data_IF_638628156926
#
_entry.id   IF_638628156926
#
_cell.length_a   1.000
_cell.length_b   1.000
_cell.length_c   1.000
_cell.angle_alpha   90.00
_cell.angle_beta   90.00
_cell.angle_gamma   90.00
#
_symmetry.space_group_name_H-M   'P 1'
#
loop_
_entity.id
_entity.type
_entity.pdbx_description
1 polymer ?
#
# COMPACT_ATOMS: atom_id res chain seq x y z
N UNK A 1 -6.46 19.21 1.63
CA UNK A 1 -5.01 18.39 1.48
C UNK A 1 -4.40 19.55 2.74
N UNK A 2 -4.07 20.35 2.50
CA UNK A 2 -3.11 21.39 3.26
C UNK A 2 -2.91 21.02 4.70
N UNK A 3 -3.40 20.74 5.28
CA UNK A 3 -3.81 20.59 7.06
C UNK A 3 -3.04 19.55 7.07
N UNK A 4 -3.21 18.56 6.36
CA UNK A 4 -2.35 17.24 6.43
C UNK A 4 -1.21 17.01 6.43
N UNK A 5 -0.74 18.04 5.18
CA UNK A 5 0.90 18.13 4.88
C UNK A 5 1.12 18.85 5.95
N UNK A 6 0.82 20.04 6.84
CA UNK A 6 1.26 20.69 7.79
C UNK A 6 1.38 20.00 8.85
N UNK A 7 0.48 18.55 9.31
CA UNK A 7 0.62 17.82 10.01
C UNK A 7 1.71 16.68 9.49
N UNK A 8 2.71 16.71 8.54
CA UNK A 8 2.88 15.69 8.70
C UNK A 8 2.43 14.41 8.17
N UNK A 9 0.98 14.47 7.73
CA UNK A 9 0.39 12.90 7.48
C UNK A 9 -0.02 12.86 6.06
N UNK A 10 0.93 13.31 5.21
CA UNK A 10 0.15 13.49 3.78
C UNK A 10 1.92 13.12 3.00
N UNK A 11 2.01 12.14 2.91
CA UNK A 11 3.21 11.86 2.15
C UNK A 11 4.63 12.75 2.06
N UNK A 12 5.01 12.69 3.74
CA UNK A 12 6.03 13.20 4.19
C UNK A 12 7.18 12.74 4.01
N UNK A 13 7.09 11.45 3.73
CA UNK A 13 8.59 10.91 3.55
C UNK A 13 9.18 10.81 2.81
N UNK A 14 8.84 11.17 1.44
CA UNK A 14 8.95 11.53 -0.19
C UNK A 14 10.53 11.82 -0.14
N UNK A 15 11.51 11.50 -0.90
CA UNK A 15 12.79 11.48 -1.60
C UNK A 15 12.51 12.57 -2.86
N UNK A 16 12.96 13.84 -2.19
CA UNK A 16 13.47 15.01 -3.77
C UNK A 16 13.88 14.22 -4.69
N UNK A 17 13.71 14.50 -6.20
CA UNK A 17 14.43 13.98 -7.25
C UNK A 17 15.01 15.18 -7.92
N UNK A 18 16.03 15.32 -8.23
CA UNK A 18 16.49 16.41 -8.80
C UNK A 18 17.83 16.44 -10.06
N UNK A 19 18.03 17.68 -10.98
CA UNK A 19 19.44 17.48 -11.40
C UNK A 19 19.94 16.21 -12.48
N UNK A 20 20.50 15.51 -12.21
CA UNK A 20 21.34 14.45 -12.50
C UNK A 20 20.23 13.48 -12.46
N UNK A 21 20.01 13.03 -11.34
CA UNK A 21 18.78 11.80 -10.98
C UNK A 21 17.36 11.86 -11.19
N UNK A 22 16.91 13.01 -12.32
CA UNK A 22 16.05 13.17 -13.21
C UNK A 22 16.23 12.41 -14.63
N UNK A 23 17.51 12.60 -14.86
CA UNK A 23 17.95 11.57 -16.25
C UNK A 23 18.29 10.59 -15.76
N UNK A 24 18.90 9.84 -14.74
CA UNK A 24 18.90 8.47 -14.31
C UNK A 24 17.40 7.71 -14.29
N UNK A 25 16.50 8.34 -13.59
CA UNK A 25 15.57 8.01 -13.67
C UNK A 25 14.52 8.21 -15.00
N UNK A 26 14.30 9.02 -15.80
CA UNK A 26 13.93 8.69 -17.19
C UNK A 26 14.32 7.75 -18.26
N UNK A 27 15.79 7.08 -17.81
CA UNK A 27 16.74 6.20 -18.72
C UNK A 27 16.01 5.09 -17.66
N UNK A 28 15.36 4.92 -16.53
CA UNK A 28 15.01 3.58 -16.17
C UNK A 28 13.93 3.68 -16.78
N UNK A 29 12.67 4.29 -16.78
CA UNK A 29 10.94 4.54 -17.25
C UNK A 29 11.57 3.87 -18.88
N UNK A 30 12.55 4.53 -19.78
CA UNK A 30 12.48 4.06 -20.74
C UNK A 30 13.08 2.85 -21.00
N UNK A 31 13.80 2.03 -20.19
CA UNK A 31 14.24 0.79 -19.91
C UNK A 31 13.15 -0.18 -19.81
N UNK A 32 12.08 0.06 -18.61
CA UNK A 32 11.23 -0.30 -18.27
C UNK A 32 9.70 -0.31 -19.46
N UNK A 33 9.93 0.55 -20.77
CA UNK A 33 9.14 0.04 -21.80
C UNK A 33 7.97 1.57 -21.27
N UNK A 34 8.29 2.63 -20.68
CA UNK A 34 7.52 3.88 -20.09
C UNK A 34 8.33 4.89 -21.08
N UNK A 35 7.05 6.12 -21.05
CA UNK A 35 7.50 7.40 -21.72
C UNK A 35 8.36 8.11 -20.34
N UNK A 36 9.63 8.79 -21.20
CA UNK A 36 10.38 10.20 -20.11
C UNK A 36 9.19 10.97 -19.55
N UNK A 37 9.10 11.47 -17.98
CA UNK A 37 8.90 12.90 -17.76
C UNK A 37 9.60 13.75 -17.72
N UNK A 38 8.78 14.68 -18.13
CA UNK A 38 9.01 15.91 -18.68
C UNK A 38 9.54 17.17 -17.10
N UNK A 39 8.83 16.44 -16.07
CA UNK A 39 9.42 17.20 -14.52
C UNK A 39 10.82 17.31 -14.59
N UNK A 40 11.24 18.28 -14.08
CA UNK A 40 12.59 18.64 -13.63
C UNK A 40 12.89 18.43 -12.12
N UNK A 41 11.89 18.08 -11.64
CA UNK A 41 11.99 18.03 -10.16
C UNK A 41 10.60 17.59 -9.60
N UNK A 42 10.67 16.53 -8.62
CA UNK A 42 9.97 15.02 -8.29
C UNK A 42 10.05 14.51 -6.58
N UNK A 43 9.19 14.14 -6.70
CA UNK A 43 9.43 13.18 -5.16
C UNK A 43 8.90 11.64 -5.41
N UNK A 44 10.35 10.45 -5.16
CA UNK A 44 9.44 9.17 -4.95
C UNK A 44 9.47 8.76 -3.99
N UNK A 45 9.04 7.58 -3.49
CA UNK A 45 8.75 6.40 -2.93
C UNK A 45 9.49 5.57 -2.65
N UNK A 46 9.44 4.68 -1.49
CA UNK A 46 10.17 3.27 -1.55
C UNK A 46 10.77 2.44 -2.80
N UNK A 47 9.70 2.30 -3.37
CA UNK A 47 9.59 1.38 -4.42
C UNK A 47 9.91 2.59 -5.67
N UNK A 48 9.96 3.82 -5.98
CA UNK A 48 10.07 4.87 -6.35
C UNK A 48 9.44 5.42 -7.56
N UNK A 49 8.00 4.69 -7.13
CA UNK A 49 6.85 5.70 -7.16
C UNK A 49 6.69 7.19 -6.52
N UNK A 50 6.13 8.39 -7.76
CA UNK A 50 6.36 9.57 -8.07
C UNK A 50 4.68 9.80 -8.13
N UNK A 51 4.02 10.77 -6.82
CA UNK A 51 2.92 11.14 -6.96
C UNK A 51 2.46 12.45 -8.41
N UNK A 52 3.54 13.04 -8.35
CA UNK A 52 3.83 14.20 -9.20
C UNK A 52 3.55 13.65 -10.70
N UNK A 53 4.52 12.22 -10.98
CA UNK A 53 4.80 11.90 -12.30
C UNK A 53 3.22 10.77 -12.95
N UNK A 54 2.74 10.56 -11.48
CA UNK A 54 1.48 9.58 -12.24
C UNK A 54 0.35 10.72 -12.12
N UNK A 55 0.39 11.76 -11.47
CA UNK A 55 -0.54 12.95 -11.97
C UNK A 55 -0.17 13.62 -13.34
N UNK A 56 1.54 14.07 -13.71
CA UNK A 56 1.56 13.85 -15.32
C UNK A 56 0.96 12.89 -16.08
N UNK A 57 1.54 11.84 -15.89
CA UNK A 57 0.63 10.48 -16.79
C UNK A 57 -0.45 10.32 -16.55
N UNK A 58 -1.43 10.98 -15.86
CA UNK A 58 -3.36 10.62 -15.62
C UNK A 58 -3.19 9.19 -14.73
N UNK A 59 -1.89 8.33 -14.15
CA UNK A 59 -2.33 7.34 -13.98
C UNK A 59 -1.30 7.01 -12.69
N UNK A 60 -2.02 6.30 -11.46
CA UNK A 60 -1.37 5.67 -10.32
C UNK A 60 -0.52 4.84 -10.62
N UNK A 61 -0.67 3.87 -11.83
CA UNK A 61 0.11 2.25 -11.94
C UNK A 61 1.26 3.19 -13.63
N UNK A 62 1.79 3.98 -13.30
CA UNK A 62 2.83 4.46 -14.56
C UNK A 62 4.06 3.87 -14.33
N UNK A 63 4.34 3.11 -13.45
CA UNK A 63 5.36 1.62 -13.12
C UNK A 63 5.24 0.49 -13.47
N UNK A 64 3.66 0.87 -13.72
CA UNK A 64 3.39 -0.91 -13.88
C UNK A 64 3.05 -1.13 -15.94
N UNK A 65 3.76 -2.56 -16.11
CA UNK A 65 2.89 -2.77 -17.57
C UNK A 65 1.66 -3.76 -17.61
N UNK A 66 0.59 -2.57 -17.80
CA UNK A 66 -0.67 -3.26 -17.09
C UNK A 66 -0.73 -4.16 -15.64
N UNK A 67 -1.24 -5.05 -15.82
CA UNK A 67 -1.73 -5.54 -13.73
C UNK A 67 -0.60 -6.48 -13.39
N UNK A 68 0.14 -7.29 -14.69
CA UNK A 68 0.81 -8.57 -13.97
C UNK A 68 2.30 -8.23 -14.04
N UNK A 69 2.66 -6.83 -14.23
CA UNK A 69 3.88 -6.64 -14.76
C UNK A 69 4.04 -5.37 -13.57
N UNK A 70 4.53 -5.24 -12.31
CA UNK A 70 4.85 -4.24 -11.38
C UNK A 70 6.39 -4.37 -11.77
N UNK A 71 6.73 -3.06 -11.41
CA UNK A 71 8.58 -2.63 -11.89
C UNK A 71 8.61 -1.45 -10.88
N UNK A 72 9.84 -1.38 -9.99
CA UNK A 72 10.63 -0.89 -9.35
C UNK A 72 12.10 -0.11 -9.76
N UNK A 73 11.69 1.36 -9.24
CA UNK A 73 12.71 1.76 -9.52
C UNK A 73 13.90 2.75 -8.59
N UNK A 74 15.41 2.15 -8.26
CA UNK A 74 16.32 2.77 -7.23
C UNK A 74 17.06 3.37 -7.67
N UNK A 75 17.17 4.84 -7.22
CA UNK A 75 18.22 5.50 -7.39
C UNK A 75 19.24 6.19 -6.79
N UNK A 76 18.57 5.92 -5.11
CA UNK A 76 19.14 6.12 -4.11
C UNK A 76 19.32 5.39 -2.91
N UNK A 77 20.24 5.20 -2.20
CA UNK A 77 20.08 4.43 -0.68
C UNK A 77 18.76 4.69 0.04
N UNK A 78 18.52 6.31 -0.09
CA UNK A 78 17.63 6.93 1.05
C UNK A 78 16.00 5.91 0.84
N UNK A 79 16.30 5.57 -0.21
CA UNK A 79 15.02 4.40 -0.11
C UNK A 79 14.44 3.51 0.90
N UNK A 80 16.00 2.74 0.97
CA UNK A 80 15.79 2.04 2.06
C UNK A 80 14.42 2.26 3.28
N UNK A 81 13.78 1.65 3.59
CA UNK A 81 12.80 1.64 4.88
C UNK A 81 11.68 2.79 4.47
N UNK A 82 11.65 3.31 3.20
CA UNK A 82 10.77 4.07 3.17
C UNK A 82 9.52 3.54 2.87
N UNK A 83 8.37 4.39 3.06
CA UNK A 83 7.02 4.26 2.72
C UNK A 83 6.49 3.50 1.60
N UNK A 84 5.58 2.88 0.81
CA UNK A 84 5.33 2.42 -0.12
C UNK A 84 3.94 3.24 -0.19
N UNK A 85 3.85 4.26 -1.20
CA UNK A 85 2.20 4.84 -1.20
C UNK A 85 1.44 4.66 -1.75
N UNK A 86 1.85 3.77 -2.48
CA UNK A 86 0.72 3.34 -3.38
C UNK A 86 1.29 1.91 -4.48
N UNK A 87 1.15 1.02 -3.03
CA UNK A 87 1.18 -0.12 -3.16
C UNK A 87 0.34 -0.86 -4.39
N UNK A 88 1.07 -2.03 -5.43
CA UNK A 88 0.36 -2.62 -6.28
C UNK A 88 -0.21 -3.71 -5.53
N UNK A 89 0.86 -4.26 -4.70
CA UNK A 89 0.35 -5.78 -4.19
C UNK A 89 0.29 -5.26 -2.23
N UNK A 90 -0.09 -6.01 -1.51
CA UNK A 90 0.32 -5.55 0.04
C UNK A 90 1.87 -6.20 0.31
N UNK A 91 2.24 -6.92 -0.40
CA UNK A 91 3.59 -7.57 -0.14
C UNK A 91 4.74 -6.51 -0.68
N UNK A 92 4.44 -5.33 -1.73
CA UNK A 92 5.50 -4.38 -2.35
C UNK A 92 6.54 -4.13 -1.15
N UNK A 93 6.01 -3.94 -0.46
CA UNK A 93 6.78 -2.61 0.70
C UNK A 93 8.03 -3.98 1.46
N UNK A 94 7.07 -5.06 1.85
CA UNK A 94 8.53 -6.49 2.04
C UNK A 94 9.19 -6.93 0.98
N UNK A 95 8.73 -7.26 -0.52
CA UNK A 95 9.83 -7.19 -1.47
C UNK A 95 11.16 -6.09 -1.28
N UNK A 96 10.70 -4.96 -0.95
CA UNK A 96 10.87 -3.79 -0.75
C UNK A 96 12.30 -3.59 -0.11
N UNK A 97 11.72 -4.00 1.16
CA UNK A 97 12.48 -4.62 2.41
C UNK A 97 13.58 -6.02 2.39
N UNK A 98 13.27 -6.75 1.24
CA UNK A 98 14.35 -7.71 0.97
C UNK A 98 15.55 -7.48 0.28
N UNK A 99 15.02 -6.45 -0.82
CA UNK A 99 15.82 -6.31 -1.33
C UNK A 99 16.98 -5.40 -1.02
N UNK A 100 16.65 -4.27 -0.05
CA UNK A 100 17.68 -3.39 0.86
C UNK A 100 18.62 -4.08 1.80
N UNK A 101 17.66 -5.41 2.26
CA UNK A 101 18.67 -6.56 3.36
C UNK A 101 19.81 -7.36 2.64
N UNK A 102 19.14 -7.72 1.65
CA UNK A 102 19.90 -8.47 1.02
C UNK A 102 21.12 -7.58 -0.18
N UNK A 103 21.09 -6.70 -0.63
CA UNK A 103 21.96 -5.98 -1.41
C UNK A 103 21.98 -4.58 -0.93
N UNK A 104 21.94 -4.29 0.25
CA UNK A 104 21.98 -2.76 0.36
C UNK A 104 23.58 -2.03 0.36
N UNK A 105 23.91 -2.79 0.52
CA UNK A 105 25.68 -2.29 0.15
C UNK A 105 26.26 -1.86 -1.21
N UNK A 106 25.84 -3.10 -2.26
CA UNK A 106 25.86 -2.88 -3.72
C UNK A 106 24.90 -1.76 -3.72
N UNK A 107 23.55 -1.77 -3.17
CA UNK A 107 22.52 -0.40 -3.60
C UNK A 107 23.27 0.63 -3.67
N UNK A 108 23.89 0.77 -2.77
CA UNK A 108 24.43 2.08 -1.92
C UNK A 108 26.10 2.31 -3.37
N UNK A 109 26.41 1.38 -3.42
CA UNK A 109 27.68 1.78 -4.20
C UNK A 109 27.03 2.32 -5.59
N UNK A 110 25.76 1.09 -6.35
CA UNK A 110 25.64 1.20 -7.77
C UNK A 110 25.07 3.05 -7.77
N UNK A 111 23.82 3.40 -7.15
CA UNK A 111 23.19 4.70 -7.05
C UNK A 111 24.17 5.46 -6.97
N UNK A 112 25.35 5.53 -6.88
CA UNK A 112 26.45 7.14 -7.20
C UNK A 112 26.98 7.27 -8.42
N UNK A 113 26.33 6.47 -9.17
CA UNK A 113 26.76 7.15 -10.70
C UNK A 113 25.74 6.02 -11.77
N UNK A 114 24.94 5.42 -11.08
CA UNK A 114 24.03 4.23 -12.32
C UNK A 114 22.52 4.53 -11.09
N UNK A 115 21.46 4.01 -11.82
CA UNK A 115 20.32 3.37 -11.18
C UNK A 115 19.82 2.13 -11.43
N UNK A 116 18.96 1.37 -10.59
CA UNK A 116 18.67 0.08 -11.17
C UNK A 116 17.03 0.28 -11.12
N UNK A 117 16.73 -0.40 -12.43
CA UNK A 117 15.27 -1.00 -12.76
C UNK A 117 15.21 -2.19 -11.77
N UNK A 118 13.68 -2.58 -11.17
CA UNK A 118 13.34 -3.85 -10.84
C UNK A 118 12.23 -4.20 -11.41
N UNK A 119 12.48 -5.31 -11.98
CA UNK A 119 11.32 -6.20 -12.74
C UNK A 119 10.79 -7.53 -10.84
N UNK A 120 9.46 -7.17 -11.39
CA UNK A 120 8.75 -8.21 -10.35
C UNK A 120 8.16 -9.32 -11.30
N UNK A 121 8.82 -10.07 -12.02
CA UNK A 121 8.77 -11.25 -12.27
C UNK A 121 7.11 -12.49 -11.90
N UNK A 122 6.20 -12.69 -11.93
CA UNK A 122 5.27 -13.66 -11.73
C UNK A 122 5.32 -15.21 -12.29
N UNK A 123 5.85 -14.81 -13.45
CA UNK A 123 6.20 -15.68 -14.29
C UNK A 123 4.49 -15.51 -15.23
N UNK A 124 3.77 -14.81 -14.54
CA UNK A 124 2.66 -14.11 -15.66
C UNK A 124 3.11 -13.06 -16.86
N UNK A 125 2.67 -13.53 -18.00
CA UNK A 125 2.85 -12.80 -19.15
C UNK A 125 1.71 -11.09 -19.07
N UNK A 126 0.26 -11.73 -18.72
CA UNK A 126 -0.49 -10.48 -18.53
C UNK A 126 -1.54 -11.78 -17.84
N UNK A 127 -2.71 -11.44 -17.34
CA UNK A 127 -4.03 -11.55 -16.62
C UNK A 127 -5.32 -11.23 -18.30
N UNK A 128 -5.56 -12.55 -18.23
CA UNK A 128 -6.83 -13.21 -19.27
C UNK A 128 -8.16 -13.50 -18.36
N UNK A 129 -7.87 -13.82 -17.03
CA UNK A 129 -9.37 -14.22 -15.99
C UNK A 129 -9.32 -13.68 -14.47
N UNK A 130 -10.47 -13.24 -14.34
CA UNK A 130 -9.74 -12.68 -12.42
C UNK A 130 -9.19 -13.60 -11.64
N UNK A 131 -9.78 -15.04 -12.07
CA UNK A 131 -8.64 -15.81 -11.06
C UNK A 131 -7.65 -16.09 -11.21
N UNK A 132 -6.97 -15.25 -12.45
CA UNK A 132 -5.65 -15.82 -13.15
C UNK A 132 -4.52 -14.99 -11.06
N UNK A 133 -5.23 -14.32 -10.73
CA UNK A 133 -4.45 -13.74 -9.44
C UNK A 133 -4.54 -14.74 -8.00
N UNK A 134 -4.85 -16.14 -8.52
CA UNK A 134 -4.71 -16.87 -7.81
C UNK A 134 -3.10 -18.10 -8.26
N UNK A 135 -2.64 -17.59 -9.58
CA UNK A 135 -1.76 -18.02 -10.26
C UNK A 135 -0.13 -17.74 -9.22
N UNK A 136 -0.28 -16.23 -8.52
CA UNK A 136 0.28 -15.74 -7.39
C UNK A 136 1.47 -16.94 -6.79
N UNK A 137 2.53 -17.66 -6.97
CA UNK A 137 3.13 -17.77 -5.27
C UNK A 137 4.57 -17.30 -5.30
N UNK A 138 5.06 -16.97 -5.90
CA UNK A 138 6.56 -16.77 -6.19
C UNK A 138 6.66 -15.73 -7.51
N UNK A 139 7.21 -14.43 -6.51
CA UNK A 139 8.05 -13.11 -7.35
C UNK A 139 9.27 -13.37 -7.53
N UNK A 140 9.79 -13.14 -8.79
CA UNK A 140 10.99 -13.32 -9.20
C UNK A 140 11.60 -11.60 -9.22
N UNK A 141 12.36 -11.48 -8.49
CA UNK A 141 12.32 -10.16 -8.77
C UNK A 141 13.97 -10.14 -9.26
N UNK A 142 13.99 -9.73 -10.50
CA UNK A 142 15.23 -9.43 -11.05
C UNK A 142 15.53 -7.61 -11.40
N UNK A 143 17.08 -7.78 -11.35
CA UNK A 143 17.90 -6.51 -11.61
C UNK A 143 18.35 -6.28 -12.67
N UNK A 144 18.20 -4.93 -13.40
CA UNK A 144 18.85 -4.32 -14.41
C UNK A 144 19.36 -3.36 -13.87
N UNK A 145 20.45 -2.99 -14.28
CA UNK A 145 21.34 -1.60 -14.40
C UNK A 145 21.17 -0.60 -15.46
N UNK A 146 20.81 0.12 -15.37
CA UNK A 146 21.55 1.58 -16.59
C UNK A 146 22.25 1.26 -17.04
N UNK A 147 22.61 1.95 -18.72
CA UNK A 147 23.96 2.41 -19.38
C UNK A 147 24.76 0.85 -19.64
N UNK A 148 24.03 -0.47 -18.90
CA UNK A 148 24.84 -1.70 -19.27
C UNK A 148 26.07 -1.37 -18.59
N UNK A 149 25.93 -0.75 -17.31
CA UNK A 149 27.10 -0.92 -16.36
C UNK A 149 27.89 -2.01 -16.35
N UNK A 150 27.01 -3.30 -15.96
CA UNK A 150 28.12 -4.45 -16.00
C UNK A 150 28.80 -5.23 -17.13
N UNK A 151 28.11 -4.81 -18.54
CA UNK A 151 28.97 -5.19 -19.76
C UNK A 151 30.14 -3.73 -19.90
N UNK A 152 29.79 -2.13 -19.41
CA UNK A 152 30.96 -1.69 -19.07
C UNK A 152 32.40 -2.05 -18.27
N UNK A 153 31.90 -2.73 -17.52
CA UNK A 153 32.86 -3.13 -16.26
C UNK A 153 33.45 -4.89 -17.42
N UNK A 154 32.98 -5.28 -18.21
CA UNK A 154 33.17 -6.69 -18.38
C UNK A 154 34.56 -6.07 -19.40
N UNK A 155 34.12 -5.12 -20.56
CA UNK A 155 34.53 -4.71 -21.44
C UNK A 155 36.01 -3.81 -20.69
N UNK A 156 35.71 -3.10 -19.50
CA UNK A 156 37.03 -2.53 -19.02
C UNK A 156 38.00 -3.38 -18.60
N UNK A 157 37.37 -5.05 -17.72
CA UNK A 157 38.15 -5.81 -17.34
C UNK A 157 39.01 -6.64 -18.61
N UNK A 158 38.49 -6.84 -19.61
CA UNK A 158 39.12 -6.83 -20.95
C UNK A 158 40.23 -6.11 -21.57
N UNK A 159 40.26 -4.84 -21.56
CA UNK A 159 41.34 -3.93 -22.05
C UNK A 159 42.34 -4.28 -20.64
N UNK A 160 42.10 -4.26 -20.16
CA UNK A 160 42.88 -4.40 -18.32
C UNK A 160 43.74 -5.65 -18.47
N UNK A 161 43.22 -6.92 -18.58
CA UNK A 161 43.52 -8.23 -19.30
C UNK A 161 44.69 -7.97 -20.35
N UNK A 162 44.01 -7.09 -21.43
CA UNK A 162 45.15 -6.95 -22.57
C UNK A 162 46.25 -6.38 -22.20
N UNK A 163 45.94 -5.28 -21.06
CA UNK A 163 46.88 -4.21 -21.30
C UNK A 163 48.46 -4.85 -19.94
N UNK A 164 47.49 -5.69 -18.94
CA UNK A 164 48.83 -6.71 -18.48
C UNK A 164 49.57 -7.89 -19.05
N UNK A 165 48.97 -7.77 -20.38
CA UNK A 165 49.57 -9.24 -20.99
C UNK A 165 50.46 -8.73 -21.87
N UNK A 166 51.42 -9.62 -21.74
CA UNK A 166 53.41 -9.33 -22.50
C UNK A 166 53.52 -7.54 -22.64
N UNK A 167 53.91 -6.71 -23.36
CA UNK A 167 54.56 -5.40 -23.73
C UNK A 167 53.40 -4.72 -24.02
N UNK A 168 52.38 -4.56 -23.53
CA UNK A 168 51.11 -4.40 -24.09
C UNK A 168 50.95 -2.43 -23.15
N UNK A 169 51.78 -3.22 -22.31
CA UNK A 169 51.39 -1.89 -21.16
C UNK A 169 52.85 -0.59 -21.72
N UNK A 170 53.31 -0.79 -23.06
CA UNK A 170 53.79 0.41 -23.66
C UNK A 170 52.75 1.06 -24.82
N UNK A 171 51.40 0.32 -24.68
CA UNK A 171 50.83 0.42 -26.24
C UNK A 171 49.61 1.86 -26.06
N UNK A 172 50.09 3.52 -26.41
CA UNK A 172 49.21 4.12 -26.26
C UNK A 172 48.05 4.19 -26.78
N UNK A 173 47.82 3.62 -27.20
CA UNK A 173 46.23 3.50 -27.71
C UNK A 173 45.36 2.55 -26.94
N UNK A 174 45.92 1.57 -26.13
CA UNK A 174 45.44 0.89 -25.06
C UNK A 174 45.09 1.72 -23.75
N UNK A 175 45.87 2.92 -23.58
CA UNK A 175 46.12 3.33 -22.59
C UNK A 175 44.76 4.45 -22.93
N UNK A 176 44.90 5.24 -24.74
CA UNK A 176 43.74 6.14 -24.58
C UNK A 176 42.32 5.46 -24.10
N UNK A 177 42.27 4.02 -24.42
CA UNK A 177 41.11 3.04 -24.62
C UNK A 177 40.49 3.22 -22.92
N UNK A 178 41.51 2.86 -22.52
CA UNK A 178 41.48 2.65 -20.65
C UNK A 178 41.14 4.22 -19.68
N UNK A 179 41.57 5.04 -20.26
CA UNK A 179 41.28 6.13 -19.89
C UNK A 179 39.91 6.76 -20.33
N UNK A 180 39.85 6.71 -21.68
CA UNK A 180 37.89 6.90 -22.07
C UNK A 180 36.90 6.21 -21.58
N UNK A 181 37.50 4.76 -21.28
CA UNK A 181 36.45 3.94 -20.33
C UNK A 181 36.57 4.54 -18.90
N UNK A 182 37.54 5.03 -18.24
CA UNK A 182 37.72 5.38 -16.61
C UNK A 182 36.66 6.99 -16.74
N UNK A 183 36.72 7.98 -17.46
CA UNK A 183 36.39 8.93 -17.51
C UNK A 183 35.18 9.20 -17.71
N UNK A 184 34.66 8.26 -18.38
CA UNK A 184 32.86 7.94 -18.89
C UNK A 184 32.35 7.24 -17.94
N UNK A 185 32.61 5.70 -17.21
CA UNK A 185 31.86 5.10 -16.27
C UNK A 185 33.22 4.94 -14.66
N UNK A 186 33.63 5.48 -14.87
CA UNK A 186 34.81 5.64 -13.53
C UNK A 186 35.39 4.43 -13.15
N UNK A 187 36.31 3.79 -11.92
CA UNK A 187 36.93 2.88 -12.32
C UNK A 187 36.28 1.98 -11.23
N UNK A 188 35.78 0.67 -12.30
CA UNK A 188 34.81 -0.29 -12.24
C UNK A 188 35.62 -1.59 -11.95
N UNK A 189 37.01 -1.23 -11.65
CA UNK A 189 37.78 -3.01 -11.35
C UNK A 189 37.26 -3.25 -9.95
N UNK A 190 37.31 -2.99 -9.01
CA UNK A 190 36.70 -3.61 -7.61
C UNK A 190 35.24 -3.29 -7.43
N UNK A 191 34.34 -3.29 -8.38
CA UNK A 191 33.03 -2.71 -8.14
C UNK A 191 32.37 -4.45 -8.18
N UNK A 192 31.98 -4.30 -6.82
CA UNK A 192 31.04 -5.54 -7.01
C UNK A 192 29.11 -5.37 -7.85
N UNK A 193 29.09 -5.19 -9.02
CA UNK A 193 27.66 -5.24 -9.80
C UNK A 193 26.63 -6.23 -10.07
N UNK A 194 27.32 -7.34 -9.04
CA UNK A 194 26.22 -8.34 -9.14
C UNK A 194 25.03 -8.34 -8.13
N UNK A 195 23.92 -8.28 -9.12
CA UNK A 195 22.51 -8.37 -7.98
C UNK A 195 22.07 -9.99 -8.84
N UNK A 196 21.81 -11.10 -7.45
CA UNK A 196 21.61 -11.60 -8.11
C UNK A 196 19.78 -11.71 -8.12
N UNK A 197 19.40 -12.29 -8.46
CA UNK A 197 17.77 -12.93 -8.56
C UNK A 197 17.35 -13.11 -7.37
N UNK A 198 16.38 -12.43 -6.58
CA UNK A 198 15.61 -12.51 -5.38
C UNK A 198 14.27 -13.58 -5.50
N UNK A 199 14.01 -14.33 -4.40
CA UNK A 199 12.78 -14.83 -4.85
C UNK A 199 11.95 -14.23 -3.45
N UNK A 200 10.75 -14.07 -3.99
CA UNK A 200 9.50 -13.62 -2.55
C UNK A 200 9.04 -14.83 -2.84
N UNK A 201 8.37 -15.33 -1.58
CA UNK A 201 7.00 -16.25 -1.61
C UNK A 201 5.61 -15.64 -1.23
N UNK A 202 4.48 -15.64 -1.80
CA UNK A 202 3.46 -14.63 -1.51
C UNK A 202 2.96 -15.64 -0.56
N UNK A 203 2.53 -15.48 0.71
CA UNK A 203 0.64 -15.84 1.17
C UNK A 203 -0.41 -14.86 0.67
N UNK A 204 -1.30 -14.91 1.98
CA UNK A 204 -2.59 -14.43 1.61
C UNK A 204 -2.53 -12.75 1.38
N UNK A 205 -2.88 -12.18 0.46
CA UNK A 205 -2.34 -10.42 0.01
C UNK A 205 -4.37 -9.58 -0.42
N UNK A 206 -3.52 -8.40 -0.67
CA UNK A 206 -4.28 -7.89 -1.88
C UNK A 206 -3.45 -7.15 -3.24
N UNK A 207 -4.46 -7.32 -4.07
CA UNK A 207 -4.07 -6.46 -5.55
C UNK A 207 -4.74 -5.80 -5.71
N UNK A 208 -4.31 -4.62 -6.49
CA UNK A 208 -5.18 -3.75 -7.23
C UNK A 208 -5.11 -4.05 -8.94
N UNK A 209 -4.99 -5.29 -8.72
CA UNK A 209 -5.60 -6.36 -9.87
C UNK A 209 -7.11 -6.15 -10.32
N UNK A 210 -7.51 -6.04 -11.29
CA UNK A 210 -8.97 -6.21 -11.38
C UNK A 210 -10.03 -5.21 -10.61
N UNK A 211 -9.11 -4.01 -10.14
CA UNK A 211 -9.85 -2.98 -9.50
C UNK A 211 -10.02 -3.53 -8.44
N UNK A 212 -9.30 -4.24 -7.91
CA UNK A 212 -8.97 -4.54 -6.03
C UNK A 212 -9.60 -6.29 -5.61
N UNK A 213 -8.67 -6.71 -5.48
CA UNK A 213 -9.26 -7.94 -5.19
C UNK A 213 -8.11 -8.83 -3.87
N UNK A 214 -8.81 -9.23 -2.63
CA UNK A 214 -7.85 -9.67 -1.95
C UNK A 214 -8.00 -11.81 -2.09
N UNK A 215 -6.82 -11.92 -1.49
CA UNK A 215 -6.68 -13.41 -2.05
C UNK A 215 -6.21 -14.07 -0.78
N UNK A 216 -6.88 -15.12 0.43
CA UNK A 216 -6.75 -15.36 1.15
C UNK A 216 -6.52 -17.12 1.46
N UNK A 217 -5.51 -17.53 1.23
CA UNK A 217 -5.17 -18.76 1.35
C UNK A 217 -5.30 -19.75 2.43
N UNK A 218 -4.52 -18.97 3.33
CA UNK A 218 -4.55 -19.88 4.58
C UNK A 218 -5.28 -20.32 5.54
N UNK A 219 -6.85 -21.05 5.29
CA UNK A 219 -7.61 -20.66 5.93
C UNK A 219 -8.77 -22.09 5.75
N UNK A 220 -9.71 -22.23 6.20
CA UNK A 220 -10.45 -23.72 5.86
C UNK A 220 -10.52 -23.79 4.79
N UNK A 221 -10.91 -22.71 4.15
CA UNK A 221 -11.12 -22.70 2.61
C UNK A 221 -10.42 -21.32 1.84
N UNK A 222 -9.53 -21.56 1.03
CA UNK A 222 -9.37 -20.76 0.07
C UNK A 222 -10.35 -19.34 -0.33
N UNK A 223 -10.72 -18.17 0.03
CA UNK A 223 -11.49 -16.68 -0.52
C UNK A 223 -10.71 -16.06 -0.89
N UNK A 224 -11.64 -15.24 -1.87
CA UNK A 224 -10.99 -14.46 -2.86
C UNK A 224 -12.46 -13.47 -2.71
N UNK A 225 -11.84 -11.88 -2.09
CA UNK A 225 -12.97 -10.81 -2.19
C UNK A 225 -12.84 -10.16 -3.19
N UNK A 226 -13.17 -9.85 -4.39
CA UNK A 226 -13.60 -8.45 -5.33
C UNK A 226 -14.17 -6.90 -4.55
N UNK A 227 -13.36 -6.30 -4.96
CA UNK A 227 -13.88 -4.42 -4.93
C UNK A 227 -14.67 -4.10 -5.87
N UNK A 228 -14.86 -4.94 -7.00
CA UNK A 228 -15.13 -4.57 -8.26
C UNK A 228 -16.70 -5.56 -8.58
N UNK A 229 -17.58 -4.72 -9.34
CA UNK A 229 -18.91 -5.47 -8.80
C UNK A 229 -18.53 -6.68 -10.41
N UNK A 230 -17.95 -5.78 -11.31
CA UNK A 230 -17.81 -6.64 -12.88
C UNK A 230 -16.92 -7.69 -12.54
N UNK A 231 -15.77 -7.50 -12.08
CA UNK A 231 -15.09 -8.86 -12.09
C UNK A 231 -15.38 -9.68 -11.65
N UNK A 232 -15.99 -9.42 -10.14
CA UNK A 232 -16.74 -10.33 -9.11
C UNK A 232 -17.93 -11.29 -10.04
N UNK A 233 -18.62 -10.77 -11.02
CA UNK A 233 -19.35 -11.32 -11.74
C UNK A 233 -19.15 -12.49 -13.02
N UNK A 234 -17.97 -11.80 -13.11
CA UNK A 234 -16.86 -13.08 -14.41
C UNK A 234 -16.46 -13.70 -12.97
N UNK A 235 -15.90 -13.98 -12.51
CA UNK A 235 -15.51 -14.51 -11.48
C UNK A 235 -16.01 -15.89 -10.98
N UNK A 236 -17.42 -15.60 -10.82
CA UNK A 236 -18.14 -16.87 -10.31
C UNK A 236 -18.55 -17.65 -11.15
N UNK A 237 -18.04 -17.03 -12.14
CA UNK A 237 -18.74 -18.21 -13.47
C UNK A 237 -17.99 -19.60 -13.33
N UNK A 238 -16.50 -19.20 -13.00
CA UNK A 238 -15.49 -20.18 -13.18
C UNK A 238 -16.21 -21.29 -12.48
N UNK A 239 -15.69 -23.01 -12.97
CA UNK A 239 -15.99 -23.95 -12.13
C UNK A 239 -14.95 -24.75 -11.70
N UNK A 240 -13.67 -24.73 -11.95
CA UNK A 240 -12.40 -24.88 -12.39
C UNK A 240 -11.94 -24.97 -10.63
N UNK A 241 -11.78 -23.40 -10.39
CA UNK A 241 -10.69 -23.24 -8.93
C UNK A 241 -12.00 -23.47 -7.24
N UNK A 242 -11.15 -23.99 -6.87
CA UNK A 242 -12.20 -24.55 -5.66
C UNK A 242 -11.79 -23.50 -4.51
N UNK A 243 -12.54 -22.61 -4.89
CA UNK A 243 -12.38 -20.99 -3.75
C UNK A 243 -13.72 -20.42 -3.50
N UNK A 244 -13.90 -19.87 -2.48
CA UNK A 244 -15.13 -18.80 -2.50
C UNK A 244 -14.75 -18.06 -3.00
N UNK A 245 -15.79 -17.28 -3.63
CA UNK A 245 -15.59 -16.15 -4.20
C UNK A 245 -17.10 -14.97 -3.39
N UNK A 246 -16.66 -14.24 -3.06
CA UNK A 246 -17.34 -13.25 -3.03
C UNK A 246 -17.02 -11.68 -3.42
N UNK A 247 -18.14 -11.04 -3.67
CA UNK A 247 -17.66 -9.48 -3.27
C UNK A 247 -17.90 -8.47 -1.97
N UNK A 248 -17.36 -7.47 -2.10
CA UNK A 248 -16.84 -6.75 -0.86
C UNK A 248 -18.45 -6.60 0.17
N UNK A 249 -19.39 -6.05 -0.71
CA UNK A 249 -20.48 -5.67 -0.11
C UNK A 249 -21.64 -6.86 0.06
N UNK A 250 -21.27 -7.63 -0.02
CA UNK A 250 -22.04 -9.22 0.24
C UNK A 250 -22.33 -9.24 1.55
N UNK A 251 -23.50 -9.57 2.15
CA UNK A 251 -23.98 -9.41 3.50
C UNK A 251 -23.02 -10.91 4.23
N UNK A 252 -23.41 -12.13 3.83
CA UNK A 252 -22.52 -13.26 3.87
C UNK A 252 -21.19 -13.07 4.11
N UNK A 253 -20.05 -12.53 3.19
CA UNK A 253 -19.03 -12.44 4.02
C UNK A 253 -18.65 -12.17 4.67
N UNK A 254 -18.91 -11.22 5.86
CA UNK A 254 -19.17 -11.34 7.14
C UNK A 254 -19.28 -12.39 8.38
N UNK A 255 -20.21 -13.15 7.80
CA UNK A 255 -20.77 -14.41 8.38
C UNK A 255 -19.39 -15.17 8.12
N UNK A 256 -19.15 -15.52 6.60
CA UNK A 256 -18.12 -16.30 6.29
C UNK A 256 -17.12 -16.12 6.88
N UNK A 257 -16.19 -14.93 7.04
CA UNK A 257 -15.05 -14.48 7.75
C UNK A 257 -15.19 -15.07 9.53
N UNK A 258 -16.22 -14.35 9.77
CA UNK A 258 -16.40 -15.55 11.50
C UNK A 258 -16.79 -16.50 11.57
N UNK A 259 -17.01 -17.68 10.32
CA UNK A 259 -17.45 -18.91 10.64
C UNK A 259 -15.99 -19.64 10.50
N UNK A 260 -14.80 -18.96 9.90
CA UNK A 260 -13.75 -19.12 9.41
C UNK A 260 -12.42 -19.07 10.40
N UNK A 261 -12.99 -18.12 11.50
CA UNK A 261 -12.32 -17.46 12.38
C UNK A 261 -11.48 -16.91 11.89
N UNK A 262 -11.73 -15.89 10.97
CA UNK A 262 -10.60 -14.92 10.27
C UNK A 262 -10.82 -14.03 11.31
N UNK A 263 -12.10 -13.47 11.52
CA UNK A 263 -12.55 -12.07 12.38
C UNK A 263 -13.26 -12.61 13.52
N UNK A 264 -13.25 -11.65 14.31
CA UNK A 264 -14.36 -11.97 16.06
C UNK A 264 -14.37 -10.25 16.56
N UNK A 265 -15.67 -10.51 16.92
CA UNK A 265 -16.12 -9.32 18.11
C UNK A 265 -16.29 -9.64 19.42
N UNK A 266 -16.17 -8.60 19.98
CA UNK A 266 -17.23 -8.44 21.33
C UNK A 266 -17.29 -7.26 21.99
N UNK A 267 -18.80 -6.94 21.97
CA UNK A 267 -19.07 -5.67 22.00
C UNK A 267 -18.78 -5.59 23.42
N UNK A 268 -18.92 -6.01 24.37
CA UNK A 268 -18.82 -5.51 26.06
C UNK A 268 -17.43 -4.78 25.77
N UNK A 269 -16.15 -5.96 25.67
CA UNK A 269 -15.15 -5.27 25.85
C UNK A 269 -14.75 -3.62 25.07
N UNK A 270 -15.52 -4.15 23.44
CA UNK A 270 -15.27 -2.23 22.94
C UNK A 270 -15.94 -1.90 23.10
N UNK A 271 -16.84 -1.09 23.93
CA UNK A 271 -17.11 0.13 24.50
C UNK A 271 -16.20 0.64 25.48
N UNK A 272 -15.34 -0.06 25.66
CA UNK A 272 -13.91 0.55 26.98
C UNK A 272 -12.81 1.10 25.80
N UNK A 273 -12.74 0.45 24.56
CA UNK A 273 -11.91 0.87 23.49
C UNK A 273 -12.02 2.25 22.81
N UNK A 274 -10.76 2.87 22.53
CA UNK A 274 -10.70 4.33 21.90
C UNK A 274 -10.99 4.05 20.45
N UNK A 275 -11.36 2.65 20.26
CA UNK A 275 -11.79 2.52 18.64
C UNK A 275 -13.30 2.95 18.13
N UNK A 276 -13.77 2.26 19.36
CA UNK A 276 -15.16 2.17 19.71
C UNK A 276 -15.53 3.44 19.29
N UNK A 277 -14.86 4.58 20.31
CA UNK A 277 -15.04 5.76 21.21
C UNK A 277 -15.19 6.53 19.30
N UNK A 278 -14.13 6.16 18.46
CA UNK A 278 -13.43 6.84 17.61
C UNK A 278 -14.67 6.71 16.30
N UNK A 279 -14.97 5.26 16.47
CA UNK A 279 -16.29 4.74 15.06
C UNK A 279 -17.40 5.44 15.40
N UNK A 280 -17.75 5.79 17.07
CA UNK A 280 -18.99 6.49 17.73
C UNK A 280 -19.29 8.21 16.87
N UNK A 281 -17.81 8.28 17.36
CA UNK A 281 -17.71 9.97 16.87
C UNK A 281 -17.89 10.18 15.75
N UNK A 282 -16.91 9.49 15.00
CA UNK A 282 -17.13 9.62 13.40
C UNK A 282 -18.22 9.10 13.11
N UNK A 283 -19.26 8.42 13.16
CA UNK A 283 -20.96 8.43 12.86
C UNK A 283 -21.46 9.75 12.98
N UNK A 284 -21.26 10.07 14.87
CA UNK A 284 -22.03 11.25 15.03
C UNK A 284 -21.78 12.59 13.93
N UNK A 285 -20.69 12.85 14.02
CA UNK A 285 -19.85 14.00 13.22
C UNK A 285 -20.71 13.89 12.00
N UNK A 286 -20.30 12.93 11.15
CA UNK A 286 -21.36 12.06 9.65
C UNK A 286 -22.90 12.76 9.78
N UNK A 287 -23.26 12.47 11.11
CA UNK A 287 -25.30 12.74 10.98
C UNK A 287 -24.98 14.42 11.72
N UNK A 288 -23.90 15.60 11.47
CA UNK A 288 -24.09 16.79 12.26
C UNK A 288 -24.66 17.59 11.00
N UNK A 289 -25.76 18.56 11.23
CA UNK A 289 -26.02 19.17 10.03
C UNK A 289 -26.44 20.78 10.83
N UNK A 290 -25.86 21.84 10.08
CA UNK A 290 -26.03 23.18 10.69
C UNK A 290 -25.67 23.54 12.14
N UNK A 291 -24.46 22.85 12.39
CA UNK A 291 -23.70 23.09 13.71
C UNK A 291 -23.39 24.76 13.84
N UNK A 292 -23.96 25.40 15.37
CA UNK A 292 -23.67 26.44 15.75
C UNK A 292 -22.18 26.65 16.09
N UNK A 293 -21.60 25.69 16.54
CA UNK A 293 -20.42 25.13 17.44
C UNK A 293 -20.03 24.67 16.29
N UNK A 294 -18.28 24.48 16.62
CA UNK A 294 -17.15 23.75 15.77
C UNK A 294 -16.86 21.82 15.83
N UNK A 295 -17.19 20.88 14.85
CA UNK A 295 -17.63 19.55 15.09
C UNK A 295 -16.95 19.18 16.37
N UNK A 296 -14.77 19.49 15.81
CA UNK A 296 -14.17 19.15 16.89
C UNK A 296 -15.07 19.80 18.62
N UNK A 297 -15.24 20.76 18.62
CA UNK A 297 -15.76 20.80 20.11
C UNK A 297 -16.34 19.78 20.58
N UNK A 298 -17.51 20.32 19.33
CA UNK A 298 -18.92 18.93 19.73
C UNK A 298 -18.85 17.76 20.00
N UNK A 299 -17.66 16.99 19.28
CA UNK A 299 -16.76 15.60 19.86
C UNK A 299 -16.37 15.46 20.93
N UNK A 300 -15.54 16.45 21.34
CA UNK A 300 -14.69 16.45 22.63
C UNK A 300 -15.34 16.67 23.42
N UNK A 301 -15.97 18.02 24.15
CA UNK A 301 -17.31 18.06 25.13
C UNK A 301 -18.38 17.45 25.13
N UNK A 302 -18.06 17.00 26.33
CA UNK A 302 -18.90 15.75 26.78
C UNK A 302 -20.60 16.26 26.51
N UNK A 303 -20.93 18.07 27.49
CA UNK A 303 -22.58 18.70 27.28
C UNK A 303 -22.38 19.08 25.69
N UNK A 304 -21.60 19.70 24.72
CA UNK A 304 -22.11 19.66 23.69
C UNK A 304 -22.52 18.39 23.05
N UNK A 305 -21.54 17.22 23.00
CA UNK A 305 -21.89 16.10 22.33
C UNK A 305 -23.55 15.24 23.27
N UNK A 306 -23.73 15.77 24.25
CA UNK A 306 -25.11 15.43 24.48
C UNK A 306 -26.31 16.10 23.55
N UNK A 307 -25.93 17.58 24.34
CA UNK A 307 -26.81 18.47 23.09
C UNK A 307 -26.83 18.57 21.86
N UNK A 308 -25.99 18.38 21.19
CA UNK A 308 -26.58 17.85 19.68
C UNK A 308 -26.56 16.12 19.44
N UNK A 309 -26.38 15.32 20.16
CA UNK A 309 -27.20 13.77 20.10
C UNK A 309 -28.41 13.97 20.23
N UNK A 310 -29.13 14.76 20.87
CA UNK A 310 -30.76 15.16 21.60
C UNK A 310 -31.48 15.49 20.49
N UNK A 311 -30.65 16.68 20.26
CA UNK A 311 -31.05 17.46 18.81
C UNK A 311 -31.38 16.49 17.54
N UNK A 312 -30.70 15.58 17.15
CA UNK A 312 -30.98 14.42 16.76
C UNK A 312 -32.29 13.75 16.27
N UNK A 313 -32.74 12.92 15.34
CA UNK A 313 -33.96 12.34 15.00
C UNK A 313 -33.90 10.92 15.68
N UNK A 314 -35.13 10.06 16.45
CA UNK A 314 -34.78 9.21 16.94
C UNK A 314 -33.98 7.78 16.03
N UNK A 315 -33.73 7.90 14.87
CA UNK A 315 -33.52 6.59 14.16
C UNK A 315 -31.57 6.77 14.14
N UNK A 316 -31.84 8.02 14.11
CA UNK A 316 -29.93 8.26 14.04
C UNK A 316 -30.06 8.54 14.73
N UNK A 317 -30.19 8.62 16.28
CA UNK A 317 -29.68 8.75 17.79
C UNK A 317 -29.80 6.74 18.18
N UNK A 318 -30.64 5.98 17.34
CA UNK A 318 -30.57 4.34 17.83
C UNK A 318 -29.58 4.01 16.88
N UNK A 319 -28.95 4.75 15.88
CA UNK A 319 -27.89 4.09 15.14
C UNK A 319 -26.94 4.48 15.75
N UNK A 320 -26.35 6.12 16.13
CA UNK A 320 -24.72 6.51 17.30
C UNK A 320 -24.79 5.23 18.39
N UNK A 321 -26.31 5.46 19.26
CA UNK A 321 -25.94 4.81 20.35
C UNK A 321 -26.22 3.04 20.25
N UNK A 322 -25.90 2.44 19.12
CA UNK A 322 -26.97 0.90 19.37
C UNK A 322 -26.16 -0.24 19.72
N UNK A 323 -24.95 0.14 19.81
CA UNK A 323 -24.04 -1.10 20.95
C UNK A 323 -24.20 -1.13 22.18
N UNK A 324 -25.06 0.08 23.02
CA UNK A 324 -24.90 0.51 24.06
C UNK A 324 -26.28 -0.05 24.32
N UNK A 325 -27.39 0.36 23.86
CA UNK A 325 -28.75 -0.04 23.70
C UNK A 325 -28.81 -1.42 23.74
N UNK A 326 -28.02 -1.99 22.51
CA UNK A 326 -28.24 -3.48 22.81
C UNK A 326 -27.66 -3.89 23.73
N UNK A 327 -26.69 -3.56 24.82
CA UNK A 327 -26.14 -4.23 25.80
C UNK A 327 -27.07 -4.15 26.96
N UNK A 328 -27.69 -3.02 27.05
CA UNK A 328 -28.36 -2.57 28.52
C UNK A 328 -29.69 -3.23 28.34
N UNK A 329 -29.69 -3.53 26.26
CA UNK A 329 -31.58 -4.72 26.70
C UNK A 329 -30.69 -6.27 26.98
N UNK A 330 -29.86 -6.55 26.47
CA UNK A 330 -29.19 -7.96 27.05
C UNK A 330 -29.14 -8.59 27.98
N UNK A 331 -29.20 -7.23 29.29
CA UNK A 331 -29.33 -7.45 30.43
C UNK A 331 -30.11 -7.59 31.39
N UNK A 332 -31.39 -7.24 30.40
CA UNK A 332 -32.87 -7.40 30.76
C UNK A 332 -33.53 -8.55 30.25
N UNK A 333 -32.97 -8.87 28.64
CA UNK A 333 -33.79 -10.20 27.86
C UNK A 333 -32.41 -10.68 27.04
N UNK A 334 -32.57 -11.90 26.88
CA UNK A 334 -31.92 -12.51 25.55
C UNK A 334 -32.89 -12.77 24.06
N UNK A 335 -33.78 -12.00 24.36
CA UNK A 335 -34.49 -11.84 22.98
C UNK A 335 -34.24 -11.20 21.90
N UNK A 336 -33.60 -10.25 22.42
CA UNK A 336 -33.28 -8.89 21.47
C UNK A 336 -32.11 -9.34 20.48
N UNK A 337 -31.86 -9.52 18.95
CA UNK A 337 -31.13 -9.96 17.94
C UNK A 337 -30.32 -8.25 17.84
N UNK A 338 -28.78 -8.75 17.80
CA UNK A 338 -28.05 -7.94 17.46
C UNK A 338 -28.30 -7.46 16.32
N UNK A 339 -28.59 -7.85 15.26
CA UNK A 339 -29.07 -6.97 13.83
C UNK A 339 -30.45 -5.90 13.90
N UNK A 340 -31.04 -6.16 15.02
CA UNK A 340 -32.56 -5.17 15.00
C UNK A 340 -32.16 -4.20 16.00
N UNK A 341 -31.13 -3.56 16.50
CA UNK A 341 -30.47 -2.52 17.28
C UNK A 341 -29.03 -1.96 16.90
N UNK A 342 -28.30 -2.91 16.34
CA UNK A 342 -26.85 -2.19 15.64
C UNK A 342 -27.03 -2.60 14.57
N UNK A 343 -26.62 -1.03 14.07
CA UNK A 343 -26.88 -0.63 12.47
C UNK A 343 -25.45 -1.75 12.02
N UNK A 344 -25.54 -2.36 10.63
CA UNK A 344 -24.43 -3.49 10.39
C UNK A 344 -23.23 -2.69 10.03
N UNK A 345 -23.40 -1.19 9.96
CA UNK A 345 -21.82 -0.59 8.96
C UNK A 345 -20.87 -0.33 10.75
N UNK A 346 -22.03 0.21 11.51
CA UNK A 346 -21.13 0.14 12.93
C UNK A 346 -20.80 -1.61 13.45
N UNK A 347 -21.53 -2.56 13.09
CA UNK A 347 -21.34 -3.90 13.79
C UNK A 347 -19.86 -4.24 12.67
N UNK A 348 -20.12 -4.31 11.65
CA UNK A 348 -18.83 -4.87 10.91
C UNK A 348 -17.50 -3.76 10.91
N UNK A 349 -17.61 -2.61 11.34
CA UNK A 349 -16.65 -1.93 11.75
C UNK A 349 -15.72 -2.03 13.37
N UNK A 350 -16.78 -3.32 14.26
CA UNK A 350 -16.41 -3.32 15.54
C UNK A 350 -15.34 -4.77 15.20
N UNK A 351 -15.19 -5.39 14.47
CA UNK A 351 -15.01 -6.22 13.82
C UNK A 351 -13.69 -6.47 14.53
N UNK A 352 -12.70 -7.42 14.74
CA UNK A 352 -11.04 -7.57 14.90
C UNK A 352 -10.44 -8.74 13.99
N UNK A 353 -9.64 -8.90 13.15
CA UNK A 353 -8.82 -9.85 13.20
C UNK A 353 -8.81 -10.85 14.16
N UNK A 354 -8.83 -12.25 13.92
CA UNK A 354 -8.53 -13.24 15.42
C UNK A 354 -7.18 -12.94 15.34
N UNK A 355 -7.22 -13.20 17.05
CA UNK A 355 -5.58 -13.43 17.59
C UNK A 355 -4.46 -14.43 17.06
N UNK A 356 -5.39 -15.30 16.81
CA UNK A 356 -4.77 -16.37 15.93
C UNK A 356 -3.72 -16.50 14.66
N UNK A 357 -4.17 -15.06 13.96
CA UNK A 357 -3.41 -14.93 12.68
C UNK A 357 -2.22 -14.63 12.31
N UNK A 358 -1.47 -14.38 12.45
CA UNK A 358 0.18 -14.52 12.26
C UNK A 358 -0.11 -12.50 11.65
N UNK A 359 0.89 -11.52 12.11
CA UNK A 359 0.95 -10.08 12.14
C UNK A 359 0.97 -10.05 10.59
N UNK A 360 1.28 -10.38 9.63
CA UNK A 360 1.16 -9.73 8.36
C UNK A 360 -0.68 -9.85 7.62
N UNK A 361 -1.08 -11.63 8.27
CA UNK A 361 -2.33 -11.56 7.86
C UNK A 361 -3.35 -10.69 8.80
N UNK A 362 -3.03 -10.47 10.03
CA UNK A 362 -3.89 -9.68 10.49
C UNK A 362 -3.83 -8.25 9.62
N UNK A 363 -2.97 -7.51 9.24
CA UNK A 363 -2.71 -6.32 8.60
C UNK A 363 -3.58 -6.19 6.96
N UNK A 364 -3.76 -7.45 6.89
CA UNK A 364 -4.54 -7.81 5.68
C UNK A 364 -5.96 -7.76 5.85
N UNK A 365 -6.18 -8.65 7.15
CA UNK A 365 -7.78 -8.65 7.44
C UNK A 365 -8.26 -6.69 8.09
N UNK A 366 -6.99 -6.28 8.85
CA UNK A 366 -7.89 -4.79 9.14
C UNK A 366 -7.82 -4.12 7.77
N UNK A 367 -7.17 -4.36 6.89
CA UNK A 367 -7.47 -3.40 5.68
C UNK A 367 -9.12 -3.76 4.94
N UNK A 368 -9.16 -5.17 4.72
CA UNK A 368 -10.63 -5.49 4.59
C UNK A 368 -11.70 -5.65 5.14
N UNK A 369 -11.34 -5.36 6.45
CA UNK A 369 -12.35 -4.60 7.31
C UNK A 369 -12.99 -3.25 7.11
N UNK A 370 -11.87 -2.49 6.79
CA UNK A 370 -11.73 -1.19 6.88
C UNK A 370 -12.33 -0.72 5.19
N UNK A 371 -11.68 -1.29 4.34
CA UNK A 371 -12.66 -1.08 3.02
C UNK A 371 -14.39 -1.64 3.14
N UNK A 372 -14.44 -2.85 4.19
CA UNK A 372 -15.92 -3.04 4.31
C UNK A 372 -16.84 -2.49 5.00
N UNK A 373 -16.29 -1.42 6.15
CA UNK A 373 -17.21 -0.35 6.92
C UNK A 373 -15.74 0.67 7.45
N UNK A 374 -15.39 1.80 6.83
CA UNK A 374 -14.50 2.82 6.66
C UNK A 374 -15.17 3.58 7.38
N UNK A 375 -15.08 3.23 8.99
CA UNK A 375 -15.19 4.34 10.15
C UNK A 375 -15.17 4.44 11.10
N UNK A 376 -13.33 4.25 11.50
CA UNK A 376 -12.36 4.39 12.23
C UNK A 376 -11.21 5.25 11.74
N UNK A 377 -11.62 6.43 11.55
CA UNK A 377 -10.59 7.34 10.95
C UNK A 377 -9.05 6.86 11.07
N UNK A 378 -8.54 6.12 12.41
CA UNK A 378 -7.53 6.38 12.63
C UNK A 378 -6.85 4.76 11.43
N UNK A 379 -7.46 3.72 11.92
CA UNK A 379 -7.29 2.55 11.18
C UNK A 379 -7.48 2.34 9.45
N UNK A 380 -8.42 3.41 9.09
CA UNK A 380 -8.34 3.88 7.75
C UNK A 380 -7.47 4.78 7.77
N UNK A 381 -6.89 5.61 7.84
CA UNK A 381 -5.48 6.10 7.92
C UNK A 381 -4.28 5.06 7.74
N UNK A 382 -4.43 4.20 8.49
CA UNK A 382 -3.28 3.08 8.86
C UNK A 382 -3.24 1.84 7.66
N UNK A 383 -4.54 1.79 7.36
CA UNK A 383 -4.66 0.35 6.20
C UNK A 383 -5.38 0.63 5.04
N UNK A 384 -5.59 2.06 4.50
CA UNK A 384 -6.06 1.98 3.16
C UNK A 384 -6.32 4.26 3.05
N UNK A 385 -4.36 4.42 3.25
CA UNK A 385 -4.40 6.16 2.96
C UNK A 385 -5.08 6.27 1.52
N UNK A 386 -5.18 5.79 0.72
CA UNK A 386 -6.01 6.12 -0.41
C UNK A 386 -7.42 6.73 -0.34
N UNK A 387 -7.97 5.68 0.28
CA UNK A 387 -9.09 5.93 0.51
C UNK A 387 -9.57 7.07 1.99
N UNK A 388 -8.53 7.10 2.62
CA UNK A 388 -8.47 8.07 3.96
C UNK A 388 -8.42 9.35 2.98
N UNK A 389 -7.30 9.86 2.25
CA UNK A 389 -7.03 11.34 1.15
C UNK A 389 -8.86 11.59 0.58
N UNK A 390 -9.22 10.54 0.14
CA UNK A 390 -10.42 10.46 -0.83
C UNK A 390 -11.65 10.87 -0.03
N UNK A 391 -11.62 10.23 1.22
CA UNK A 391 -12.46 10.94 2.16
C UNK A 391 -12.37 12.53 3.21
N UNK A 392 -11.24 12.12 3.48
CA UNK A 392 -11.13 13.77 3.97
C UNK A 392 -11.05 15.13 3.22
N UNK A 393 -11.35 15.41 2.07
CA UNK A 393 -11.10 16.03 1.00
C UNK A 393 -12.48 16.19 1.05
N UNK A 394 -13.26 15.61 1.46
CA UNK A 394 -14.96 16.36 1.50
C UNK A 394 -15.33 16.57 2.58
N UNK A 395 -14.81 16.24 4.30
CA UNK A 395 -15.04 16.74 5.59
C UNK A 395 -15.10 17.79 5.70
N UNK A 396 -15.98 18.24 6.74
CA UNK A 396 -15.98 20.04 7.05
C UNK A 396 -15.17 19.91 7.65
N UNK A 397 -14.41 20.93 7.66
CA UNK A 397 -12.99 22.07 8.32
C UNK A 397 -12.80 21.50 9.63
N UNK A 398 -13.77 21.90 10.25
CA UNK A 398 -13.40 21.55 11.72
C UNK A 398 -13.35 19.81 12.32
N UNK A 399 -14.31 19.00 11.34
CA UNK A 399 -13.81 17.61 11.37
C UNK A 399 -12.71 17.19 11.19
N UNK A 400 -12.41 17.35 10.40
CA UNK A 400 -10.79 17.51 9.17
C UNK A 400 -9.78 17.84 10.97
N UNK A 401 -9.96 18.93 11.63
CA UNK A 401 -8.72 19.57 12.52
C UNK A 401 -9.11 18.08 13.91
N UNK A 402 -9.68 17.56 13.95
CA UNK A 402 -10.34 16.41 15.16
C UNK A 402 -9.52 15.31 14.66
N UNK A 403 -9.72 15.38 13.29
CA UNK A 403 -8.91 14.28 12.56
C UNK A 403 -7.24 13.95 12.88
N UNK A 404 -6.80 14.98 12.46
CA UNK A 404 -5.64 15.11 12.55
C UNK A 404 -4.81 15.03 13.96
N UNK A 405 -6.16 15.74 14.39
CA UNK A 405 -5.72 15.50 16.22
C UNK A 405 -5.40 14.45 16.94
N UNK A 406 -6.59 13.79 16.81
CA UNK A 406 -6.81 11.94 16.55
C UNK A 406 -5.47 11.53 16.11
N UNK A 407 -5.03 11.70 15.09
CA UNK A 407 -4.33 10.56 14.30
C UNK A 407 -2.96 10.85 14.66
N UNK A 408 -2.76 12.44 14.85
CA UNK A 408 -1.51 12.47 15.83
C UNK A 408 -1.25 12.27 17.01
N UNK A 409 -1.85 11.76 18.01
CA UNK A 409 -1.59 11.46 19.18
C UNK A 409 -1.42 9.57 19.31
N UNK A 410 -1.90 9.45 17.54
CA UNK A 410 -1.76 7.47 18.05
C UNK A 410 -0.47 7.11 17.12
N UNK A 411 0.35 8.14 16.34
CA UNK A 411 1.46 7.87 15.72
C UNK A 411 2.54 7.80 16.58
#
# INVERSE_FOLDING_TARGET
MQKLKQANLYRSELITVSGKLVERYNRCLVKLGFTPTKLTKFSIDGVGYSPEIAEEKGSTMYLNNGEANPHAIIISPLQKGKPVYSPFHTFDKEMMQQVFRIHGDKINDITRDSAICLDFDQNIDAFYEPLDVLKYDKVSINFHLINNLSDAQKEQQKLIDAFKKDHNFIDEDLHAKLLASAKKYGDLRNRDLSLHSLQYETDSFYTKAFGGVYVLRDFISPLVVFEDLKWYKEAIKDTIHDVLIYHINQPELMEKLRDHIIVEYDLEAALDTDRYQRIKKMEFAMSLKDTQHPIQQILDDNVLFKSYLNKLDIDTRKKIMGVELYLEKLEVSNQYKIHDLVDVGIFNALHTPHSSLHVTQQDLIWKLLINISPKDILFLFWYDKEEFYKQYATWDESFKDWVIETISNNI
#
